data_IF_510370767046
#
_entry.id   IF_510370767046
#
_cell.length_a   1.000
_cell.length_b   1.000
_cell.length_c   1.000
_cell.angle_alpha   90.00
_cell.angle_beta   90.00
_cell.angle_gamma   90.00
#
_symmetry.space_group_name_H-M   'P 1'
#
loop_
_entity.id
_entity.type
_entity.pdbx_description
1 polymer ?
#
# COMPACT_ATOMS: atom_id res chain seq x y z
N UNK A 1 18.56 -4.88 -48.17
CA UNK A 1 17.49 -5.41 -48.31
C UNK A 1 18.57 -7.16 -47.73
N UNK A 2 18.20 -7.32 -46.31
CA UNK A 2 18.87 -8.18 -45.89
C UNK A 2 17.72 -9.03 -45.13
N UNK A 3 17.92 -10.61 -45.41
CA UNK A 3 17.11 -11.63 -45.18
C UNK A 3 17.83 -12.12 -43.47
N UNK A 4 16.82 -12.31 -42.61
CA UNK A 4 16.25 -14.01 -42.22
C UNK A 4 15.35 -14.11 -40.86
N UNK A 5 14.81 -14.89 -41.37
CA UNK A 5 13.86 -15.14 -40.17
C UNK A 5 14.12 -16.24 -39.23
N UNK A 6 13.74 -16.54 -37.90
CA UNK A 6 13.10 -17.47 -37.63
C UNK A 6 13.96 -18.59 -36.34
N UNK A 7 13.85 -18.78 -35.64
CA UNK A 7 13.35 -19.81 -34.41
C UNK A 7 14.50 -20.78 -33.76
N UNK A 8 14.88 -20.75 -32.87
CA UNK A 8 15.13 -22.60 -32.50
C UNK A 8 14.56 -22.58 -31.07
N UNK A 9 13.71 -23.29 -30.90
CA UNK A 9 13.52 -23.88 -29.11
C UNK A 9 13.96 -25.22 -29.17
N UNK A 10 15.01 -25.25 -27.52
CA UNK A 10 14.74 -26.59 -27.46
C UNK A 10 14.28 -27.46 -26.32
N UNK A 11 13.98 -27.83 -25.76
CA UNK A 11 13.22 -28.63 -24.57
C UNK A 11 14.06 -29.62 -24.25
N UNK A 12 14.33 -30.13 -23.07
CA UNK A 12 14.86 -31.19 -22.10
C UNK A 12 15.06 -30.92 -21.01
N UNK A 13 13.82 -31.53 -20.30
CA UNK A 13 13.31 -32.47 -19.47
C UNK A 13 14.35 -33.42 -19.07
N UNK A 14 13.79 -33.68 -17.36
CA UNK A 14 13.93 -34.72 -16.91
C UNK A 14 15.32 -34.61 -15.60
N UNK A 15 15.09 -34.78 -14.29
CA UNK A 15 15.45 -35.86 -13.45
C UNK A 15 14.95 -35.91 -12.07
N UNK A 16 14.14 -36.82 -12.28
CA UNK A 16 13.94 -37.71 -11.11
C UNK A 16 14.66 -37.63 -9.17
N UNK A 17 13.43 -38.14 -8.52
CA UNK A 17 13.71 -38.22 -7.43
C UNK A 17 14.36 -38.21 -5.97
N UNK A 18 14.11 -37.88 -4.84
CA UNK A 18 14.37 -38.51 -3.62
C UNK A 18 13.63 -37.57 -2.58
N UNK A 19 12.42 -38.03 -2.04
CA UNK A 19 12.58 -38.14 -0.59
C UNK A 19 13.38 -38.74 0.50
N UNK A 20 13.46 -38.19 1.65
CA UNK A 20 13.08 -38.73 2.94
C UNK A 20 12.98 -37.52 3.74
N UNK A 21 12.16 -37.47 5.21
CA UNK A 21 11.86 -39.22 6.05
C UNK A 21 11.01 -38.10 7.48
N UNK A 22 10.09 -38.82 7.99
CA UNK A 22 9.72 -39.20 8.92
C UNK A 22 10.73 -38.82 10.18
N UNK A 23 10.25 -38.04 10.91
CA UNK A 23 11.04 -37.61 12.15
C UNK A 23 10.61 -36.98 13.05
N UNK A 24 9.58 -37.84 13.87
CA UNK A 24 8.69 -37.45 15.20
C UNK A 24 9.56 -36.66 15.85
N UNK A 25 9.68 -35.80 16.81
CA UNK A 25 9.69 -35.73 18.26
C UNK A 25 9.49 -34.11 18.56
N UNK A 26 8.60 -34.47 20.01
CA UNK A 26 8.12 -32.69 20.70
C UNK A 26 9.06 -32.40 21.39
N UNK A 27 8.90 -30.95 21.74
CA UNK A 27 9.57 -30.50 22.70
C UNK A 27 8.37 -29.08 23.19
N UNK A 28 8.34 -29.64 24.70
CA UNK A 28 6.80 -28.39 25.12
C UNK A 28 8.10 -28.00 26.00
N UNK A 29 7.91 -26.41 26.21
CA UNK A 29 7.76 -25.65 27.40
C UNK A 29 8.09 -24.32 27.03
N UNK A 30 6.87 -23.52 26.91
CA UNK A 30 6.13 -22.66 27.96
C UNK A 30 7.14 -20.99 28.10
N UNK A 31 6.54 -20.09 27.34
CA UNK A 31 6.03 -18.57 27.94
C UNK A 31 7.97 -17.94 28.65
N UNK A 32 7.80 -16.66 28.11
CA UNK A 32 7.36 -16.01 28.55
C UNK A 32 7.83 -13.95 28.19
N UNK A 33 7.21 -13.39 27.49
CA UNK A 33 7.15 -11.82 26.97
C UNK A 33 8.28 -11.57 26.79
N UNK A 34 8.11 -10.98 25.50
CA UNK A 34 8.36 -9.11 25.76
C UNK A 34 7.00 -8.65 24.47
N UNK A 35 6.07 -8.06 25.62
CA UNK A 35 4.89 -6.97 24.89
C UNK A 35 5.93 -6.16 24.23
N UNK A 36 5.28 -6.26 22.89
CA UNK A 36 5.32 -4.77 22.24
C UNK A 36 4.23 -5.09 21.68
N UNK A 37 3.17 -4.04 22.37
CA UNK A 37 1.60 -3.68 21.93
C UNK A 37 2.03 -2.88 20.55
N UNK A 38 1.72 -3.65 19.61
CA UNK A 38 1.01 -2.85 18.83
C UNK A 38 -0.15 -2.67 18.95
N UNK A 39 -0.47 -1.89 19.12
CA UNK A 39 -1.94 -1.52 19.74
C UNK A 39 -3.22 -1.77 18.82
N UNK A 40 -3.84 -2.37 19.55
CA UNK A 40 -5.79 -2.77 18.96
C UNK A 40 -5.85 -1.57 18.62
N UNK A 41 -5.60 -0.94 17.11
CA UNK A 41 -6.53 0.17 16.77
C UNK A 41 -7.80 -0.21 16.74
N UNK A 42 -8.46 0.29 17.72
CA UNK A 42 -10.29 0.68 17.64
C UNK A 42 -10.59 0.07 16.26
N UNK A 43 -11.31 -1.00 16.06
CA UNK A 43 -11.84 -0.78 14.69
C UNK A 43 -13.23 0.08 14.38
N UNK A 44 -12.86 1.41 14.24
CA UNK A 44 -13.17 2.32 14.55
C UNK A 44 -14.06 2.18 12.89
N UNK A 45 -15.45 2.78 12.85
CA UNK A 45 -16.46 1.77 11.75
C UNK A 45 -15.34 2.36 10.60
N UNK A 46 -15.09 1.25 9.85
CA UNK A 46 -14.12 1.18 8.64
C UNK A 46 -14.94 2.80 7.39
N UNK A 47 -14.30 3.71 7.47
CA UNK A 47 -14.98 5.28 6.70
C UNK A 47 -14.30 4.36 5.67
N UNK A 48 -15.51 4.13 5.10
CA UNK A 48 -15.56 3.70 3.78
C UNK A 48 -15.75 4.59 2.48
N UNK A 49 -14.94 5.25 1.45
CA UNK A 49 -14.69 5.48 0.60
C UNK A 49 -15.08 4.79 -0.50
N UNK A 50 -16.04 5.09 -1.31
CA UNK A 50 -16.68 4.51 -2.91
C UNK A 50 -15.61 4.32 -3.49
N UNK A 51 -15.36 3.19 -4.13
CA UNK A 51 -13.76 2.46 -5.49
C UNK A 51 -13.67 3.77 -6.09
N UNK A 52 -14.88 4.26 -6.83
CA UNK A 52 -14.51 5.50 -7.89
C UNK A 52 -14.59 6.75 -6.96
N UNK A 53 -14.86 6.97 -5.90
CA UNK A 53 -14.19 8.60 -5.05
C UNK A 53 -13.05 8.19 -4.81
N UNK A 54 -12.20 6.66 -3.99
CA UNK A 54 -10.77 6.71 -4.01
C UNK A 54 -9.70 6.68 -5.33
N UNK A 55 -10.20 6.10 -6.21
CA UNK A 55 -9.84 6.34 -7.42
C UNK A 55 -9.42 8.26 -7.87
N UNK A 56 -10.31 8.78 -7.59
CA UNK A 56 -10.03 10.21 -7.28
C UNK A 56 -9.32 10.82 -6.63
N UNK A 57 -9.67 10.52 -5.32
CA UNK A 57 -8.86 10.75 -4.39
C UNK A 57 -7.39 10.60 -4.49
N UNK A 58 -7.40 9.49 -4.18
CA UNK A 58 -5.37 9.22 -5.29
C UNK A 58 -4.98 9.73 -6.23
N UNK A 59 -6.20 10.32 -7.00
CA UNK A 59 -5.29 11.27 -8.39
C UNK A 59 -5.29 12.19 -7.47
N UNK A 60 -5.82 13.11 -6.72
CA UNK A 60 -5.32 14.19 -6.28
C UNK A 60 -4.57 14.59 -5.18
N UNK A 61 -4.30 13.62 -4.47
CA UNK A 61 -3.57 13.62 -3.79
C UNK A 61 -2.04 13.13 -4.44
N UNK A 62 -1.81 12.61 -5.58
CA UNK A 62 -0.53 12.28 -6.16
C UNK A 62 -0.87 14.12 -7.03
N UNK A 63 -1.83 14.91 -7.51
CA UNK A 63 -0.93 16.12 -8.55
C UNK A 63 -1.26 17.16 -7.62
N UNK A 64 -1.41 16.86 -5.93
CA UNK A 64 -1.40 17.93 -4.91
C UNK A 64 0.17 18.12 -4.57
N UNK A 65 1.19 16.62 -4.56
CA UNK A 65 2.41 16.49 -4.10
C UNK A 65 3.33 16.52 -5.52
N UNK A 66 2.91 16.47 -6.60
CA UNK A 66 3.56 17.41 -7.88
C UNK A 66 3.48 18.17 -8.52
N UNK A 67 2.75 18.93 -7.38
CA UNK A 67 2.41 20.69 -7.20
C UNK A 67 3.32 21.07 -6.45
N UNK A 68 3.38 20.91 -5.08
CA UNK A 68 4.14 21.23 -4.32
C UNK A 68 5.35 20.75 -4.62
N UNK A 69 6.39 20.03 -5.56
CA UNK A 69 7.47 19.60 -6.14
C UNK A 69 7.87 19.04 -4.76
N UNK A 70 7.56 18.20 -3.62
CA UNK A 70 8.21 17.59 -2.84
C UNK A 70 7.91 16.07 -2.94
N UNK A 71 8.11 14.95 -3.79
CA UNK A 71 8.37 13.76 -3.76
C UNK A 71 8.29 13.01 -3.16
N UNK A 72 9.48 13.67 -2.30
CA UNK A 72 10.06 12.92 -0.96
C UNK A 72 10.13 13.70 0.09
N UNK A 73 9.22 14.49 -0.30
CA UNK A 73 9.43 15.51 1.95
C UNK A 73 8.17 14.95 2.39
N UNK A 74 8.29 15.24 3.64
CA UNK A 74 6.66 14.69 4.92
C UNK A 74 6.41 16.01 4.75
N UNK A 75 4.88 15.90 4.12
CA UNK A 75 3.69 16.98 3.67
C UNK A 75 3.02 17.00 5.32
N UNK A 76 2.39 18.02 5.54
CA UNK A 76 1.45 18.29 6.56
C UNK A 76 0.62 17.58 5.87
N UNK A 77 -0.29 16.87 6.53
CA UNK A 77 -2.12 16.06 6.08
C UNK A 77 -2.71 17.12 5.79
N UNK A 78 -3.01 18.40 6.68
CA UNK A 78 -3.59 19.36 6.53
C UNK A 78 -3.29 20.11 5.22
N UNK A 79 -2.29 20.26 5.05
CA UNK A 79 -2.19 21.26 3.54
C UNK A 79 -2.60 19.88 2.38
N UNK A 80 -2.31 18.31 2.63
CA UNK A 80 -2.45 17.73 1.48
C UNK A 80 -4.00 17.87 1.74
N UNK A 81 -4.20 17.93 2.60
CA UNK A 81 -5.96 17.81 2.45
C UNK A 81 -6.98 19.24 1.62
N UNK A 82 -6.38 20.28 2.23
CA UNK A 82 -6.84 21.54 1.50
C UNK A 82 -6.43 21.20 0.19
N UNK A 83 -5.47 20.85 -0.36
CA UNK A 83 -4.65 20.46 -1.87
C UNK A 83 -6.25 19.73 -2.28
N UNK A 84 -6.35 18.36 -1.56
CA UNK A 84 -7.28 17.49 -2.80
C UNK A 84 -8.65 18.02 -2.41
N UNK A 85 -9.19 19.18 -1.48
CA UNK A 85 -10.33 19.78 -1.66
C UNK A 85 -10.47 20.80 -2.37
N UNK A 86 -9.28 21.53 -2.56
CA UNK A 86 -9.24 22.69 -3.66
C UNK A 86 -9.10 21.94 -5.36
N UNK A 87 -8.83 20.86 -5.23
CA UNK A 87 -8.68 19.68 -6.44
C UNK A 87 -10.07 19.52 -6.49
N UNK A 88 -10.75 18.83 -5.42
CA UNK A 88 -11.82 18.37 -5.89
C UNK A 88 -13.11 19.27 -5.97
N UNK A 89 -12.55 20.50 -5.38
CA UNK A 89 -13.86 21.68 -6.36
C UNK A 89 -15.19 21.72 -5.77
N UNK A 90 -16.01 21.03 -6.94
CA UNK A 90 -17.39 21.01 -6.93
C UNK A 90 -17.83 19.72 -5.68
N UNK A 91 -16.45 19.01 -6.11
CA UNK A 91 -17.16 17.65 -5.64
C UNK A 91 -16.02 17.22 -4.29
N UNK A 92 -16.42 18.09 -3.30
CA UNK A 92 -15.21 17.95 -2.03
C UNK A 92 -15.43 16.71 -1.38
N UNK A 93 -14.33 15.97 -0.74
CA UNK A 93 -14.65 14.67 0.25
C UNK A 93 -15.41 14.83 1.81
N UNK A 94 -15.63 14.56 2.16
CA UNK A 94 -16.09 14.49 3.77
C UNK A 94 -15.04 14.22 4.52
N UNK A 95 -15.00 14.34 5.82
CA UNK A 95 -13.71 13.97 6.63
C UNK A 95 -13.85 12.77 6.67
N UNK A 96 -14.94 11.68 6.71
CA UNK A 96 -14.68 10.48 6.71
C UNK A 96 -14.24 9.71 5.59
N UNK A 97 -14.83 10.60 4.30
CA UNK A 97 -14.18 10.27 3.20
C UNK A 97 -12.39 10.41 2.76
N UNK A 98 -11.94 11.09 3.88
CA UNK A 98 -10.73 11.77 3.49
C UNK A 98 -9.93 10.70 4.49
N UNK A 99 -10.60 10.63 5.30
CA UNK A 99 -10.08 9.48 6.56
C UNK A 99 -9.35 8.13 5.64
N UNK A 100 -10.65 7.85 5.34
CA UNK A 100 -10.84 6.36 4.91
C UNK A 100 -9.85 6.38 3.62
N UNK A 101 -9.53 7.24 2.47
CA UNK A 101 -8.70 7.24 1.43
C UNK A 101 -7.50 7.80 1.63
N UNK A 102 -7.15 8.00 2.78
CA UNK A 102 -5.31 8.05 3.72
C UNK A 102 -5.14 6.61 4.25
N UNK A 103 -6.42 6.23 4.75
CA UNK A 103 -6.27 4.85 5.22
C UNK A 103 -5.99 3.52 4.35
N UNK A 104 -6.80 4.17 3.49
CA UNK A 104 -6.70 2.67 2.44
C UNK A 104 -5.90 2.90 1.76
N UNK A 105 -5.11 4.28 1.24
CA UNK A 105 -3.47 4.78 0.70
C UNK A 105 -2.46 3.84 1.31
N UNK A 106 -2.30 4.19 2.90
CA UNK A 106 -1.55 4.01 3.15
C UNK A 106 -1.70 2.27 3.49
N UNK A 107 -2.29 1.33 3.53
CA UNK A 107 -2.97 -0.16 3.50
C UNK A 107 -2.34 -0.22 2.24
N UNK A 108 -2.63 0.22 1.10
CA UNK A 108 -2.03 0.07 -0.51
C UNK A 108 -0.37 0.38 -0.89
N UNK A 109 0.30 0.77 0.44
CA UNK A 109 1.62 1.16 0.58
C UNK A 109 2.15 2.21 -0.45
N UNK A 110 0.71 3.36 -0.73
CA UNK A 110 0.93 4.26 -1.62
C UNK A 110 1.31 5.77 -0.80
N UNK A 111 1.22 5.80 0.18
CA UNK A 111 1.61 6.87 1.10
C UNK A 111 2.39 6.29 2.92
N UNK A 112 2.97 6.83 3.19
CA UNK A 112 3.44 6.54 4.55
C UNK A 112 2.88 7.72 5.42
N UNK A 113 2.15 7.60 6.59
CA UNK A 113 1.70 8.55 7.17
C UNK A 113 2.48 8.79 8.96
N UNK A 114 2.65 9.75 9.23
CA UNK A 114 3.88 10.03 10.28
C UNK A 114 3.68 11.57 11.29
N UNK A 115 3.75 11.08 12.50
CA UNK A 115 3.44 12.71 12.77
C UNK A 115 2.86 13.99 12.06
N UNK A 116 1.35 13.40 11.79
CA UNK A 116 0.78 14.08 11.06
C UNK A 116 1.29 14.88 9.64
N UNK A 117 2.14 13.89 8.88
CA UNK A 117 2.20 14.53 7.80
C UNK A 117 2.20 12.77 6.68
N UNK A 118 2.26 13.56 5.80
CA UNK A 118 2.32 11.97 4.77
C UNK A 118 3.10 12.19 3.81
N UNK A 119 3.80 11.29 2.96
CA UNK A 119 4.68 11.02 1.78
C UNK A 119 4.33 10.24 1.02
N UNK A 120 4.75 10.33 -0.26
CA UNK A 120 4.77 8.98 -1.01
C UNK A 120 5.32 8.39 -1.31
N UNK A 121 4.88 6.98 -1.73
CA UNK A 121 6.12 5.99 -1.35
C UNK A 121 6.31 5.33 -2.76
#
# INVERSE_FOLDING_TARGET
MDQSTVTASTRQERSTRRRPRDETTESMDTTVTESQQAAKRPRTETASIDVGRYKLFRSYVRKVFDEIGTTDDMVDLDRVTEGVQSQAGTNQFTAGELEAGYERMASDNAIMIADNKITLI
#
